data_IF_945107236982
#
_entry.id   IF_945107236982
#
_cell.length_a   1.000
_cell.length_b   1.000
_cell.length_c   1.000
_cell.angle_alpha   90.00
_cell.angle_beta   90.00
_cell.angle_gamma   90.00
#
_symmetry.space_group_name_H-M   'P 1'
#
loop_
_entity.id
_entity.type
_entity.pdbx_description
1 polymer ?
#
# COMPACT_ATOMS: atom_id res chain seq x y z
N UNK A 1 -6.68 -19.33 -25.56
CA UNK A 1 -5.94 -19.77 -24.08
C UNK A 1 -5.02 -18.48 -23.62
N UNK A 2 -5.70 -17.54 -23.27
CA UNK A 2 -5.21 -16.58 -22.82
C UNK A 2 -4.42 -16.90 -21.39
N UNK A 3 -2.97 -17.60 -21.46
CA UNK A 3 -1.83 -17.65 -20.50
C UNK A 3 -2.08 -16.06 -19.53
N UNK A 4 -3.07 -16.68 -18.20
CA UNK A 4 -3.12 -15.32 -17.35
C UNK A 4 -1.45 -14.83 -16.73
N UNK A 5 -0.99 -14.09 -17.09
CA UNK A 5 0.37 -13.99 -16.66
C UNK A 5 0.38 -13.43 -15.38
N UNK A 6 -0.34 -13.30 -14.53
CA UNK A 6 -0.66 -13.35 -13.20
C UNK A 6 -0.97 -14.40 -11.98
N UNK A 7 -0.86 -15.60 -13.10
CA UNK A 7 -1.14 -16.59 -12.31
C UNK A 7 -0.40 -17.49 -12.05
N UNK A 8 0.35 -17.28 -10.57
CA UNK A 8 1.33 -17.20 -9.46
C UNK A 8 0.75 -18.22 -8.79
N UNK A 9 1.08 -19.70 -8.81
CA UNK A 9 0.74 -20.58 -8.00
C UNK A 9 2.04 -19.88 -6.06
N UNK A 10 1.28 -19.76 -5.48
CA UNK A 10 1.84 -19.32 -3.93
C UNK A 10 1.25 -20.72 -3.12
N UNK A 11 2.30 -20.66 -2.24
CA UNK A 11 2.32 -21.47 -0.93
C UNK A 11 1.19 -20.92 -0.02
N UNK A 12 0.63 -22.02 0.53
CA UNK A 12 -0.74 -21.70 1.77
C UNK A 12 -0.43 -20.91 2.56
N UNK A 13 -0.99 -19.68 3.17
CA UNK A 13 -0.70 -19.02 3.88
C UNK A 13 -0.18 -19.76 5.36
N UNK A 14 -0.83 -20.66 5.79
CA UNK A 14 -0.91 -21.45 7.14
C UNK A 14 0.66 -21.48 7.01
N UNK A 15 1.57 -22.27 6.14
CA UNK A 15 3.21 -22.36 6.01
C UNK A 15 3.85 -21.30 5.85
N UNK A 16 3.74 -20.00 6.04
CA UNK A 16 3.92 -18.74 6.09
C UNK A 16 4.24 -17.76 7.20
N UNK A 17 3.04 -18.35 8.10
CA UNK A 17 3.00 -17.51 9.06
C UNK A 17 3.85 -16.92 10.15
N UNK A 18 5.79 -17.89 9.95
CA UNK A 18 6.38 -16.96 10.57
C UNK A 18 7.46 -16.26 10.04
N UNK A 19 7.24 -16.12 8.93
CA UNK A 19 7.94 -15.66 7.64
C UNK A 19 6.74 -14.41 6.96
N UNK A 20 5.97 -14.35 6.88
CA UNK A 20 4.71 -13.87 6.44
C UNK A 20 5.33 -12.22 5.86
N UNK A 21 5.78 -11.32 6.79
CA UNK A 21 6.37 -10.37 6.82
C UNK A 21 7.74 -10.08 6.63
N UNK A 22 8.69 -11.34 6.01
CA UNK A 22 10.09 -11.07 5.58
C UNK A 22 10.23 -10.76 4.01
N UNK A 23 10.82 -9.92 3.51
CA UNK A 23 10.89 -9.87 2.06
C UNK A 23 11.13 -10.76 1.30
N UNK A 24 10.37 -11.38 0.22
CA UNK A 24 10.07 -12.50 -0.62
C UNK A 24 11.60 -12.34 -1.58
N UNK A 25 12.11 -10.69 -1.16
CA UNK A 25 13.10 -10.39 -2.16
C UNK A 25 14.69 -10.16 -1.60
N UNK A 26 16.04 -10.17 -1.94
CA UNK A 26 17.02 -9.43 -1.11
C UNK A 26 16.71 -7.76 -1.63
N UNK A 27 16.99 -7.31 0.07
CA UNK A 27 17.35 -5.95 -0.16
C UNK A 27 17.98 -5.62 -1.21
N UNK A 28 19.20 -6.03 -1.34
CA UNK A 28 20.19 -5.55 -2.40
C UNK A 28 19.08 -5.35 -3.87
N UNK A 29 18.35 -6.29 -3.81
CA UNK A 29 17.68 -6.18 -5.57
C UNK A 29 16.37 -5.14 -5.16
N UNK A 30 16.02 -4.81 -4.17
CA UNK A 30 15.14 -4.03 -3.91
C UNK A 30 15.49 -2.13 -4.08
N UNK A 31 16.51 -2.29 -4.49
CA UNK A 31 17.28 -1.39 -4.65
C UNK A 31 16.57 -0.41 -5.81
N UNK A 32 15.69 0.19 -5.72
CA UNK A 32 15.09 0.94 -6.87
C UNK A 32 15.74 1.75 -8.05
N UNK A 33 15.71 1.77 -8.68
CA UNK A 33 16.13 2.95 -9.70
C UNK A 33 15.66 4.04 -9.13
N UNK A 34 16.46 5.37 -9.44
CA UNK A 34 16.13 6.07 -9.07
C UNK A 34 14.78 6.78 -9.44
N UNK A 35 13.38 6.76 -8.95
CA UNK A 35 11.99 7.20 -9.33
C UNK A 35 11.77 8.35 -9.93
N UNK A 36 12.01 8.79 -10.91
CA UNK A 36 11.16 10.20 -11.41
C UNK A 36 10.29 10.91 -10.02
N UNK A 37 10.55 12.14 -9.84
CA UNK A 37 10.18 12.54 -9.05
C UNK A 37 8.41 12.78 -8.88
N UNK A 38 7.54 11.83 -8.40
CA UNK A 38 6.69 11.52 -8.60
C UNK A 38 5.83 12.31 -7.22
N UNK A 39 4.78 12.67 -7.45
CA UNK A 39 3.86 13.32 -5.66
C UNK A 39 3.94 12.67 -4.94
N UNK A 40 4.05 12.15 -3.51
CA UNK A 40 3.91 11.70 -2.94
C UNK A 40 2.16 10.94 -2.62
N UNK A 41 1.33 12.05 -2.94
CA UNK A 41 0.25 12.16 -2.99
C UNK A 41 -0.69 11.85 -4.58
N UNK A 42 0.42 10.78 -5.46
CA UNK A 42 -0.28 11.10 -6.48
C UNK A 42 -1.77 9.73 -6.71
N UNK A 43 -1.24 8.46 -6.01
CA UNK A 43 -1.38 7.54 -5.87
C UNK A 43 -2.94 7.57 -4.98
N UNK A 44 -2.97 8.60 -4.30
CA UNK A 44 -4.57 9.01 -3.00
C UNK A 44 -5.31 10.47 -3.94
N UNK A 45 -4.46 10.70 -5.13
CA UNK A 45 -5.68 11.56 -5.44
C UNK A 45 -5.87 10.81 -7.72
N UNK A 46 -5.19 9.38 -7.65
CA UNK A 46 -5.79 8.39 -8.57
C UNK A 46 -6.72 7.39 -7.99
N UNK A 47 -6.55 7.56 -7.21
CA UNK A 47 -7.62 6.21 -6.79
C UNK A 47 -8.65 6.76 -5.54
N UNK A 48 -10.16 6.14 -6.33
CA UNK A 48 -11.31 6.88 -4.92
C UNK A 48 -10.92 6.31 -3.51
N UNK A 49 -11.53 6.79 -2.86
CA UNK A 49 -11.28 6.40 -1.08
C UNK A 49 -12.09 5.21 -0.74
N UNK A 50 -11.78 4.28 -0.43
CA UNK A 50 -12.44 3.51 -0.03
C UNK A 50 -13.55 3.35 0.83
N UNK A 51 -14.83 3.17 0.84
CA UNK A 51 -16.15 3.67 1.31
C UNK A 51 -16.38 2.96 2.88
N UNK A 52 -14.67 2.61 3.34
CA UNK A 52 -15.45 2.45 4.74
C UNK A 52 -15.72 3.49 5.86
N UNK A 53 -16.77 2.90 6.88
CA UNK A 53 -17.40 3.62 7.52
C UNK A 53 -17.34 3.00 9.17
N UNK A 54 -16.89 3.95 9.67
CA UNK A 54 -16.99 3.18 11.75
C UNK A 54 -17.91 3.97 12.15
N UNK A 55 -19.16 3.39 12.84
CA UNK A 55 -19.95 4.11 13.33
C UNK A 55 -21.12 5.24 12.56
N UNK A 56 -21.35 4.77 11.13
CA UNK A 56 -21.78 5.69 10.12
C UNK A 56 -21.05 6.48 9.84
N UNK A 57 -19.64 6.86 10.78
CA UNK A 57 -19.00 8.25 10.11
C UNK A 57 -17.70 7.68 8.72
N UNK A 58 -17.84 8.28 8.13
CA UNK A 58 -16.85 7.75 6.95
C UNK A 58 -15.49 7.92 7.59
N UNK A 59 -14.61 6.99 7.65
CA UNK A 59 -13.20 6.98 8.28
C UNK A 59 -11.96 8.09 7.61
N UNK A 60 -12.46 8.72 6.55
CA UNK A 60 -11.57 9.62 6.08
C UNK A 60 -12.16 10.92 6.95
N UNK A 61 -13.11 11.23 7.28
CA UNK A 61 -13.84 11.98 8.21
C UNK A 61 -12.97 11.87 9.34
N UNK A 62 -13.03 10.94 10.27
CA UNK A 62 -11.91 10.45 11.66
C UNK A 62 -10.90 10.82 11.43
N UNK A 63 -10.14 10.66 10.26
CA UNK A 63 -8.26 10.48 10.14
C UNK A 63 -7.92 11.52 9.69
N UNK A 64 -8.95 12.78 9.12
CA UNK A 64 -8.85 14.14 8.65
C UNK A 64 -7.71 14.95 9.28
N UNK A 65 -7.92 15.08 10.79
CA UNK A 65 -7.09 15.88 11.57
C UNK A 65 -5.76 15.46 12.00
N UNK A 66 -5.64 13.92 11.77
CA UNK A 66 -4.46 13.15 11.58
C UNK A 66 -3.55 13.14 10.52
N UNK A 67 -3.96 13.14 9.86
CA UNK A 67 -3.50 13.79 8.12
C UNK A 67 -3.51 15.01 7.75
N UNK A 68 -3.68 16.45 8.28
CA UNK A 68 -3.51 17.70 8.40
C UNK A 68 -2.22 17.61 9.27
N UNK A 69 -2.16 17.11 10.43
CA UNK A 69 -1.01 17.24 11.35
C UNK A 69 -0.04 16.76 10.41
N UNK A 70 0.22 15.45 10.01
CA UNK A 70 1.30 15.13 9.30
C UNK A 70 1.97 16.12 7.53
N UNK A 71 0.94 16.11 7.01
CA UNK A 71 1.00 17.13 6.12
C UNK A 71 1.83 18.39 6.47
N UNK A 72 1.86 18.45 7.74
CA UNK A 72 2.62 19.99 8.55
C UNK A 72 3.97 19.55 9.34
N UNK A 73 3.94 18.27 9.50
CA UNK A 73 5.17 17.43 9.65
C UNK A 73 6.25 17.70 8.80
N UNK A 74 5.75 17.05 7.21
CA UNK A 74 6.99 17.07 5.95
C UNK A 74 6.86 19.03 5.59
N UNK A 75 6.99 19.79 6.17
CA UNK A 75 7.57 20.92 6.00
C UNK A 75 8.52 21.89 7.16
#
# INVERSE_FOLDING_TARGET
>A
MIDDELDVTDVPFADRLDDFYAPSVSLARLKAPPSPPTPADLLLRALEPPPIKIRHIPVLDLLRPAYRRLAALDE
#
